data_IF_969836160551
#
_entry.id   IF_969836160551
#
_cell.length_a   1.000
_cell.length_b   1.000
_cell.length_c   1.000
_cell.angle_alpha   90.00
_cell.angle_beta   90.00
_cell.angle_gamma   90.00
#
_symmetry.space_group_name_H-M   'P 1'
#
loop_
_entity.id
_entity.type
_entity.pdbx_description
1 polymer ?
#
# COMPACT_ATOMS: atom_id res chain seq x y z
N UNK A 1 9.03 -46.35 6.82
CA UNK A 1 7.38 -45.85 6.53
C UNK A 1 7.97 -44.17 6.57
N UNK A 2 8.18 -43.53 5.25
CA UNK A 2 8.05 -41.78 5.76
C UNK A 2 7.02 -41.56 5.26
N UNK A 3 6.82 -40.34 6.47
CA UNK A 3 5.54 -39.85 6.03
C UNK A 3 5.85 -38.51 5.19
N UNK A 4 5.06 -38.33 3.93
CA UNK A 4 5.41 -37.01 3.39
C UNK A 4 4.44 -36.15 3.37
N UNK A 5 4.73 -34.71 4.74
CA UNK A 5 4.45 -33.86 4.71
C UNK A 5 3.41 -33.36 3.49
N UNK A 6 2.07 -33.25 3.59
CA UNK A 6 1.16 -32.78 2.60
C UNK A 6 1.35 -30.99 2.20
N UNK A 7 1.70 -30.96 0.88
CA UNK A 7 2.17 -29.24 0.87
C UNK A 7 0.87 -28.53 1.25
N UNK A 8 1.26 -27.67 2.64
CA UNK A 8 0.52 -26.56 2.51
C UNK A 8 0.62 -25.31 1.41
N UNK A 9 0.26 -25.17 0.05
CA UNK A 9 0.60 -23.98 -0.10
C UNK A 9 0.07 -23.24 0.37
N UNK A 10 0.63 -22.41 1.67
CA UNK A 10 -0.19 -21.37 2.13
C UNK A 10 0.34 -20.23 1.18
N UNK A 11 -1.25 -20.29 0.85
CA UNK A 11 -1.51 -18.93 -0.42
C UNK A 11 -1.21 -17.83 0.92
N UNK A 12 -0.16 -17.17 0.93
CA UNK A 12 -0.34 -16.25 2.11
C UNK A 12 -1.52 -15.10 1.63
N UNK A 13 -2.38 -14.94 2.71
CA UNK A 13 -3.50 -13.84 1.74
C UNK A 13 -2.70 -13.09 2.25
N UNK A 14 -2.34 -11.58 1.56
CA UNK A 14 -1.90 -10.08 1.98
C UNK A 14 -2.87 -9.35 1.42
N UNK A 15 -3.43 -8.30 2.83
CA UNK A 15 -4.24 -7.58 2.70
C UNK A 15 -3.91 -6.20 1.80
N UNK A 16 -4.61 -5.72 0.60
CA UNK A 16 -4.39 -4.82 -0.02
C UNK A 16 -4.42 -3.58 0.73
N UNK A 17 -5.25 -3.62 1.54
CA UNK A 17 -5.22 -2.17 2.87
C UNK A 17 -4.44 -1.99 3.37
N UNK A 18 -3.54 -3.12 4.07
CA UNK A 18 -3.23 -3.35 5.17
C UNK A 18 -0.86 -3.49 4.65
N UNK A 19 -1.25 -4.01 3.12
CA UNK A 19 -0.08 -3.55 2.46
C UNK A 19 0.16 -1.99 2.55
N UNK A 20 -0.63 -1.33 1.81
CA UNK A 20 -1.30 0.39 1.38
C UNK A 20 -0.53 1.38 2.68
N UNK A 21 -1.38 0.65 3.90
CA UNK A 21 -1.18 1.65 4.86
C UNK A 21 0.52 1.20 5.51
N UNK A 22 1.08 0.17 5.38
CA UNK A 22 2.49 -0.04 6.13
C UNK A 22 3.39 0.39 4.48
N UNK A 23 3.22 0.59 3.54
CA UNK A 23 4.01 1.37 2.63
C UNK A 23 4.02 2.71 2.88
N UNK A 24 2.47 3.29 3.10
CA UNK A 24 2.58 5.21 3.41
C UNK A 24 3.50 5.53 4.83
N UNK A 25 3.20 4.37 5.94
CA UNK A 25 3.84 4.24 7.26
C UNK A 25 5.95 4.50 6.97
N UNK A 26 6.09 3.43 5.89
CA UNK A 26 7.13 3.52 5.95
C UNK A 26 7.41 4.68 4.64
N UNK A 27 7.25 5.11 3.93
CA UNK A 27 7.42 6.19 2.90
C UNK A 27 7.20 7.00 3.42
N UNK A 28 6.19 7.75 4.61
CA UNK A 28 6.55 8.99 4.94
C UNK A 28 7.37 9.41 5.98
N UNK A 29 8.51 8.41 6.17
CA UNK A 29 9.53 8.68 6.75
C UNK A 29 10.86 9.33 6.03
N UNK A 30 10.53 8.79 5.01
CA UNK A 30 11.74 9.43 3.95
C UNK A 30 11.25 10.82 3.48
N UNK A 31 10.25 11.00 3.20
CA UNK A 31 9.15 12.09 3.12
C UNK A 31 9.47 14.12 3.65
N UNK A 32 10.01 14.67 3.22
CA UNK A 32 10.08 16.13 3.92
C UNK A 32 8.29 16.98 3.95
N UNK A 33 8.47 17.51 5.19
CA UNK A 33 6.95 17.85 5.35
C UNK A 33 7.05 19.38 4.36
N UNK A 34 5.55 19.48 4.08
CA UNK A 34 5.25 20.00 2.72
C UNK A 34 5.66 19.77 1.58
N UNK A 35 6.29 18.62 1.49
CA UNK A 35 6.11 18.34 -0.28
C UNK A 35 4.90 16.97 -0.65
N UNK A 36 4.31 17.84 -1.57
CA UNK A 36 3.04 17.54 -1.97
C UNK A 36 2.69 15.63 -3.50
N UNK A 37 2.14 15.14 -2.90
CA UNK A 37 1.72 13.89 -3.96
C UNK A 37 0.77 13.86 -4.56
N UNK A 38 0.31 13.12 -5.43
CA UNK A 38 -1.12 12.48 -5.82
C UNK A 38 -1.19 11.30 -5.27
N UNK A 39 -2.38 10.74 -5.52
CA UNK A 39 -2.90 9.35 -5.10
C UNK A 39 -2.29 8.67 -6.19
N UNK A 40 -2.27 8.93 -7.58
CA UNK A 40 -1.56 8.26 -8.52
C UNK A 40 0.15 8.20 -8.31
N UNK A 41 0.73 8.50 -8.22
CA UNK A 41 2.11 9.07 -8.04
C UNK A 41 2.12 7.77 -6.63
N UNK A 42 1.58 8.34 -5.88
CA UNK A 42 1.75 7.00 -4.78
C UNK A 42 1.80 6.13 -5.01
N UNK A 43 0.38 5.69 -5.64
CA UNK A 43 0.24 4.11 -6.39
C UNK A 43 1.14 3.61 -7.21
N UNK A 44 1.41 4.41 -8.12
CA UNK A 44 2.89 4.02 -9.07
C UNK A 44 4.12 3.75 -7.91
N UNK A 45 4.37 4.60 -6.83
CA UNK A 45 5.88 3.96 -6.01
C UNK A 45 5.17 2.82 -5.03
N UNK A 46 4.32 2.59 -4.48
CA UNK A 46 3.69 1.35 -4.27
C UNK A 46 4.21 0.19 -4.84
N UNK A 47 3.52 0.44 -6.88
CA UNK A 47 3.52 -0.71 -7.37
C UNK A 47 5.30 -1.26 -7.63
N UNK A 48 6.10 -0.31 -7.48
CA UNK A 48 7.63 -0.73 -7.63
C UNK A 48 8.02 -1.48 -6.29
N UNK A 49 7.42 -1.09 -5.05
CA UNK A 49 7.73 -1.59 -3.94
C UNK A 49 7.95 -2.75 -3.34
N UNK A 50 8.50 -3.00 -2.25
CA UNK A 50 8.53 -4.63 -1.96
C UNK A 50 6.96 -4.76 -1.66
N UNK A 51 5.94 -3.65 -1.03
CA UNK A 51 5.28 -3.93 -0.73
C UNK A 51 4.00 -4.37 -1.65
N UNK A 52 3.62 -4.65 -2.83
CA UNK A 52 3.06 -4.88 -3.99
C UNK A 52 3.04 -6.39 -4.36
N UNK A 53 2.60 -6.98 -3.92
CA UNK A 53 2.54 -8.62 -4.47
C UNK A 53 1.63 -8.56 -5.62
N UNK A 54 2.15 -9.81 -6.74
CA UNK A 54 1.82 -9.93 -7.81
C UNK A 54 -0.17 -10.79 -7.62
N UNK A 55 -0.36 -10.75 -6.51
CA UNK A 55 -1.86 -11.43 -6.17
C UNK A 55 -2.53 -10.11 -6.48
N UNK A 56 -2.45 -8.86 -5.81
CA UNK A 56 -2.92 -7.96 -5.90
C UNK A 56 -3.59 -7.11 -7.41
N UNK A 57 -3.33 -7.44 -8.56
CA UNK A 57 -3.46 -7.41 -10.06
C UNK A 57 -4.83 -8.10 -10.05
N UNK A 58 -4.94 -9.67 -9.38
CA UNK A 58 -5.94 -10.39 -9.38
C UNK A 58 -7.35 -9.68 -8.18
N UNK A 59 -7.10 -8.40 -7.75
CA UNK A 59 -7.89 -7.90 -6.92
C UNK A 59 -8.97 -6.73 -7.50
N UNK A 60 -10.15 -7.28 -7.46
CA UNK A 60 -11.34 -6.31 -7.95
C UNK A 60 -11.53 -4.98 -7.19
N UNK A 61 -10.74 -4.52 -6.03
CA UNK A 61 -10.20 -3.42 -5.47
C UNK A 61 -9.28 -2.56 -6.24
N UNK A 62 -9.30 -1.17 -6.92
CA UNK A 62 -8.49 -0.80 -7.22
C UNK A 62 -6.90 -0.32 -5.91
N UNK A 63 -6.04 -0.09 -6.47
CA UNK A 63 -5.00 0.28 -5.43
C UNK A 63 -4.99 1.75 -5.32
N UNK A 64 -5.64 2.63 -5.89
CA UNK A 64 -5.84 4.29 -5.75
C UNK A 64 -6.99 4.11 -4.37
N UNK A 65 -7.76 3.39 -4.21
CA UNK A 65 -9.07 3.23 -3.66
C UNK A 65 -8.04 2.73 -1.90
N UNK A 66 -7.15 2.09 -2.26
CA UNK A 66 -6.40 1.45 -0.63
C UNK A 66 -5.25 2.49 -0.29
N UNK A 67 -4.22 3.11 -0.98
CA UNK A 67 -3.56 4.04 -1.21
C UNK A 67 -4.56 5.48 -0.31
N UNK A 68 -5.41 5.71 -1.27
CA UNK A 68 -6.50 7.00 0.09
C UNK A 68 -6.74 6.64 1.06
N UNK A 69 -7.50 5.06 1.51
CA UNK A 69 -7.41 4.86 2.50
C UNK A 69 -6.17 4.59 3.61
N UNK A 70 -5.34 4.70 3.18
CA UNK A 70 -3.84 4.10 3.96
C UNK A 70 -3.30 5.93 4.50
N UNK A 71 -3.67 6.86 3.51
CA UNK A 71 -3.18 8.21 3.58
C UNK A 71 -4.41 8.72 4.83
N UNK A 72 -5.85 8.55 4.73
CA UNK A 72 -6.37 8.63 6.05
C UNK A 72 -6.09 8.18 6.81
N UNK A 73 -5.49 7.08 7.05
CA UNK A 73 -5.67 6.06 8.60
C UNK A 73 -3.72 6.51 8.87
N UNK A 74 -2.84 6.89 8.27
CA UNK A 74 -1.19 7.03 8.89
C UNK A 74 -1.94 8.61 9.27
N UNK A 75 -2.42 9.64 9.71
CA UNK A 75 -2.92 10.81 9.72
C UNK A 75 -1.87 11.43 9.37
N UNK A 76 -0.71 11.28 8.71
CA UNK A 76 0.80 12.36 8.72
C UNK A 76 0.08 13.17 7.34
N UNK A 77 -0.81 13.29 6.68
CA UNK A 77 -0.89 13.57 5.30
C UNK A 77 -2.19 14.52 5.38
N UNK A 78 -2.30 15.49 4.46
CA UNK A 78 -3.14 16.68 4.61
C UNK A 78 -3.83 16.60 3.07
N UNK A 79 -5.35 16.67 2.73
CA UNK A 79 -5.69 16.50 1.61
C UNK A 79 -6.06 18.10 1.31
N UNK A 80 -4.88 18.22 -0.06
CA UNK A 80 -4.78 19.94 -0.41
C UNK A 80 -5.99 20.17 -1.27
N UNK A 81 -6.09 18.91 -2.00
CA UNK A 81 -7.56 19.36 -3.18
C UNK A 81 -7.67 17.67 -3.61
N UNK A 82 -8.68 17.01 -3.91
CA UNK A 82 -9.26 16.13 -4.31
C UNK A 82 -8.23 15.11 -5.33
N UNK A 83 -7.81 13.96 -4.34
CA UNK A 83 -6.50 13.35 -4.82
C UNK A 83 -5.38 13.82 -4.80
N UNK A 84 -5.12 14.78 -3.92
CA UNK A 84 -3.78 15.19 -3.96
C UNK A 84 -3.27 15.76 -2.45
N UNK A 85 -2.58 15.18 -1.96
CA UNK A 85 -1.87 15.42 -0.18
C UNK A 85 -0.47 15.92 -0.38
N UNK A 86 -0.56 16.52 0.72
CA UNK A 86 0.80 17.12 1.37
C UNK A 86 0.84 16.69 2.57
N UNK A 87 2.36 16.49 2.67
CA UNK A 87 2.97 15.48 4.09
C UNK A 87 2.98 16.62 4.98
N UNK A 88 2.37 16.42 6.18
CA UNK A 88 2.37 17.40 7.27
C UNK A 88 3.85 17.63 7.93
#
# INVERSE_FOLDING_TARGET
>A
MEYMLKGTNIQTKYSLNEQALLFIQEFEKSVESGNVYTVQELVDIFEISSFNKNQFDTYKKPKNSSIWWALTRSGNWLMVKKGTYKKK
#
